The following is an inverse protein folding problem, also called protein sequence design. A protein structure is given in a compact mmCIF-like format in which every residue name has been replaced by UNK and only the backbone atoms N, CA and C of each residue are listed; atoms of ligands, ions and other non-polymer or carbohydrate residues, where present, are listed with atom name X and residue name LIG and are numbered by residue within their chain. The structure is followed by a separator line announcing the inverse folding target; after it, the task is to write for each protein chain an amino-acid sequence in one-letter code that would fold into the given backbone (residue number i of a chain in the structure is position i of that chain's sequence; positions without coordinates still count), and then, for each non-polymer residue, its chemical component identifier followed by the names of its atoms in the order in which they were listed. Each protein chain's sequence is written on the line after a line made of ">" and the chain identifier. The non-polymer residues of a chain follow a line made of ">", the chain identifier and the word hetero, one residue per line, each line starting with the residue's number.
data_IF_640390333226
#
_entry.id   IF_640390333226
#
_cell.length_a   1.000
_cell.length_b   1.000
_cell.length_c   1.000
_cell.angle_alpha   90.00
_cell.angle_beta   90.00
_cell.angle_gamma   90.00
#
_symmetry.space_group_name_H-M   'P 1'
#
loop_
_entity.id
_entity.type
_entity.pdbx_description
1 polymer ?
#
# COMPACT_ATOMS: atom_id res chain seq x y z
N UNK A 1 -8.54 3.64 -20.99
CA UNK A 1 -10.05 2.86 -21.24
C UNK A 1 -9.95 2.56 -19.39
N UNK A 2 -9.49 2.59 -18.85
CA UNK A 2 -9.28 1.97 -17.39
C UNK A 2 -9.77 3.40 -16.69
N UNK A 3 -9.62 4.00 -16.78
CA UNK A 3 -9.77 5.48 -15.99
C UNK A 3 -11.59 5.85 -16.59
N UNK A 4 -11.90 5.32 -17.48
CA UNK A 4 -13.82 5.42 -17.59
C UNK A 4 -14.39 4.49 -16.62
N UNK A 5 -13.67 3.05 -16.03
CA UNK A 5 -14.39 2.44 -15.27
C UNK A 5 -14.43 3.08 -13.90
N UNK A 6 -12.56 3.48 -13.37
CA UNK A 6 -12.74 4.04 -12.27
C UNK A 6 -13.62 5.10 -11.71
N UNK A 7 -13.87 6.33 -12.98
CA UNK A 7 -14.87 6.66 -12.61
C UNK A 7 -16.51 6.28 -12.20
N UNK A 8 -16.65 5.03 -12.43
CA UNK A 8 -18.12 4.65 -12.64
C UNK A 8 -18.10 3.97 -10.37
N UNK A 9 -16.67 4.06 -10.38
CA UNK A 9 -16.65 3.00 -9.14
C UNK A 9 -16.21 4.29 -7.80
N UNK A 10 -16.54 5.89 -8.41
CA UNK A 10 -16.20 6.80 -7.37
C UNK A 10 -17.78 6.91 -7.09
N UNK A 11 -17.80 7.33 -5.47
CA UNK A 11 -19.24 7.73 -5.09
C UNK A 11 -18.84 9.67 -4.84
N UNK A 12 -19.31 10.03 -5.25
CA UNK A 12 -19.16 11.67 -4.52
C UNK A 12 -19.68 12.44 -3.89
N UNK A 13 -20.44 11.55 -3.28
CA UNK A 13 -21.15 12.03 -2.00
C UNK A 13 -20.48 11.41 -0.52
N UNK A 14 -19.33 10.14 -0.62
CA UNK A 14 -18.24 9.99 0.44
C UNK A 14 -17.38 10.27 -0.23
N UNK A 15 -16.64 10.83 -0.91
CA UNK A 15 -15.43 11.10 -1.55
C UNK A 15 -14.29 9.69 -1.34
N UNK A 16 -15.09 8.94 -2.45
CA UNK A 16 -14.57 7.42 -1.79
C UNK A 16 -14.89 6.09 -3.08
N UNK A 17 -13.89 5.45 -3.58
CA UNK A 17 -14.29 4.81 -4.23
C UNK A 17 -14.90 3.25 -3.85
N UNK A 18 -15.85 2.44 -4.64
CA UNK A 18 -16.27 1.28 -4.22
C UNK A 18 -15.50 0.16 -4.26
N UNK A 19 -15.79 -0.81 -3.60
CA UNK A 19 -14.82 -2.48 -3.46
C UNK A 19 -14.97 -2.86 -5.27
N UNK A 20 -16.37 -2.92 -5.21
CA UNK A 20 -16.57 -3.59 -6.84
C UNK A 20 -17.57 -2.86 -7.35
N UNK A 21 -17.88 -3.14 -8.39
CA UNK A 21 -19.31 -2.94 -8.73
C UNK A 21 -20.02 -4.17 -9.70
N UNK A 22 -21.10 -4.68 -9.25
CA UNK A 22 -22.03 -6.40 -9.37
C UNK A 22 -22.56 -5.53 -10.93
N UNK A 23 -23.22 -6.54 -11.47
CA UNK A 23 -24.07 -6.49 -12.78
C UNK A 23 -25.49 -7.40 -11.82
N UNK A 24 -26.27 -6.66 -11.66
CA UNK A 24 -27.73 -7.06 -11.47
C UNK A 24 -28.50 -6.85 -12.38
N UNK A 25 -29.56 -7.43 -12.05
CA UNK A 25 -30.77 -7.44 -13.24
C UNK A 25 -31.36 -6.01 -13.28
N UNK A 26 -31.03 -5.07 -12.21
CA UNK A 26 -31.57 -3.51 -12.42
C UNK A 26 -30.11 -3.00 -12.89
N UNK A 27 -29.18 -3.41 -13.05
CA UNK A 27 -28.28 -2.93 -13.88
C UNK A 27 -26.93 -2.65 -12.64
N UNK A 28 -26.06 -1.91 -13.13
CA UNK A 28 -25.00 -2.30 -12.60
C UNK A 28 -24.97 -1.67 -11.04
N UNK A 29 -24.80 -1.90 -10.19
CA UNK A 29 -24.74 -1.70 -8.13
C UNK A 29 -23.40 -1.34 -7.99
N UNK A 30 -22.94 -0.74 -7.23
CA UNK A 30 -22.03 -0.52 -6.69
C UNK A 30 -21.91 -0.85 -4.92
N UNK A 31 -20.33 -2.01 -4.92
CA UNK A 31 -20.54 -2.95 -3.60
C UNK A 31 -19.57 -2.70 -2.76
N UNK A 32 -19.79 -2.28 -1.20
CA UNK A 32 -19.07 -1.96 -0.21
C UNK A 32 -18.54 -0.70 -0.60
N UNK A 33 -17.86 0.36 0.26
CA UNK A 33 -16.90 1.28 0.14
C UNK A 33 -15.48 0.72 1.32
N UNK A 34 -14.31 0.94 0.38
CA UNK A 34 -12.80 1.01 1.01
C UNK A 34 -12.17 2.07 1.03
N UNK A 35 -11.70 2.10 1.99
CA UNK A 35 -10.75 3.23 2.07
C UNK A 35 -8.94 2.03 1.64
N UNK A 36 -9.15 1.13 1.56
CA UNK A 36 -7.62 0.15 1.11
C UNK A 36 -7.96 0.59 -0.69
N UNK A 37 -9.42 0.38 -1.53
CA UNK A 37 -9.35 1.02 -2.81
C UNK A 37 -9.02 2.18 -2.79
N UNK A 38 -9.59 2.75 -2.23
CA UNK A 38 -9.38 4.04 -2.45
C UNK A 38 -7.91 4.83 -2.54
N UNK A 39 -7.53 4.42 -1.17
CA UNK A 39 -5.82 4.52 -1.71
C UNK A 39 -5.27 3.60 -2.68
N UNK A 40 -5.46 2.60 -3.11
CA UNK A 40 -4.80 1.70 -4.55
C UNK A 40 -5.04 2.87 -5.16
N UNK A 41 -6.42 3.27 -6.06
CA UNK A 41 -6.86 4.47 -6.96
C UNK A 41 -6.02 5.31 -6.97
N UNK A 42 -5.76 5.95 -6.11
CA UNK A 42 -5.07 6.95 -5.64
C UNK A 42 -3.60 7.13 -6.10
N UNK A 43 -2.94 5.58 -5.42
CA UNK A 43 -1.66 5.74 -5.56
C UNK A 43 -1.68 5.41 -7.06
N UNK A 44 -2.72 4.62 -8.20
CA UNK A 44 -2.49 4.22 -9.68
C UNK A 44 -2.28 5.34 -9.86
N UNK A 45 -3.36 6.51 -9.80
CA UNK A 45 -3.78 8.11 -10.44
C UNK A 45 -2.37 9.06 -10.34
N UNK A 46 -1.46 8.65 -9.01
CA UNK A 46 -0.45 9.82 -8.78
C UNK A 46 0.36 9.92 -10.16
N UNK A 47 0.75 8.63 -11.40
CA UNK A 47 1.59 8.61 -12.36
C UNK A 47 0.85 8.99 -13.62
N UNK A 48 -0.47 9.08 -13.43
CA UNK A 48 -1.82 9.66 -14.56
C UNK A 48 -1.45 10.59 -15.29
N UNK A 49 -2.20 11.40 -16.28
CA UNK A 49 -2.50 12.84 -16.33
C UNK A 49 -3.61 13.36 -15.68
N UNK A 50 -3.33 14.78 -15.28
CA UNK A 50 -4.07 15.40 -14.33
C UNK A 50 -5.57 15.31 -14.74
N UNK A 51 -5.75 16.04 -16.02
CA UNK A 51 -7.31 15.49 -17.03
C UNK A 51 -7.57 13.80 -16.74
N UNK A 52 -6.91 12.74 -16.53
CA UNK A 52 -7.60 11.81 -16.97
C UNK A 52 -7.81 11.61 -15.41
N UNK A 53 -7.60 11.66 -13.72
CA UNK A 53 -7.40 11.59 -12.49
C UNK A 53 -8.26 12.63 -12.65
N UNK A 54 -8.15 13.64 -12.61
CA UNK A 54 -9.88 14.84 -12.64
C UNK A 54 -11.01 13.50 -13.24
N UNK A 55 -10.85 13.97 -14.16
CA UNK A 55 -12.08 12.42 -14.90
C UNK A 55 -12.60 11.20 -13.75
N UNK A 56 -11.32 10.12 -13.35
CA UNK A 56 -11.86 9.09 -12.64
C UNK A 56 -12.10 9.49 -10.83
N UNK A 57 -11.73 11.00 -10.90
CA UNK A 57 -12.29 10.90 -9.33
C UNK A 57 -13.23 12.30 -9.68
N UNK A 58 -14.26 12.20 -10.85
CA UNK A 58 -15.56 12.48 -10.65
C UNK A 58 -15.61 14.20 -10.84
N UNK A 59 -14.10 14.75 -10.92
CA UNK A 59 -14.63 16.39 -11.05
C UNK A 59 -13.77 16.67 -9.05
N UNK A 60 -13.82 16.28 -8.32
CA UNK A 60 -12.69 16.40 -7.44
C UNK A 60 -11.54 15.57 -7.07
N UNK A 61 -10.89 16.81 -6.63
CA UNK A 61 -9.70 16.71 -6.31
C UNK A 61 -8.27 15.37 -5.49
N UNK A 62 -7.57 14.78 -6.24
CA UNK A 62 -7.39 13.47 -5.46
C UNK A 62 -6.58 13.89 -4.15
N UNK A 63 -6.35 15.09 -3.78
CA UNK A 63 -5.69 15.48 -2.57
C UNK A 63 -6.88 15.52 -1.70
N UNK A 64 -7.94 16.32 -1.84
CA UNK A 64 -9.28 16.28 -1.33
C UNK A 64 -10.35 14.59 -0.52
N UNK A 65 -10.12 13.64 -1.75
CA UNK A 65 -10.20 12.25 -1.46
C UNK A 65 -9.13 11.29 -0.48
N UNK A 66 -7.66 11.91 -0.86
CA UNK A 66 -6.93 11.61 0.12
C UNK A 66 -7.25 12.20 1.88
N UNK A 67 -7.39 13.59 1.96
CA UNK A 67 -8.16 14.15 3.07
C UNK A 67 -8.80 13.33 3.61
N UNK A 68 -10.11 12.70 3.26
CA UNK A 68 -10.96 11.83 2.91
C UNK A 68 -10.63 10.68 4.24
N UNK A 69 -9.87 10.06 3.39
CA UNK A 69 -9.39 8.79 3.88
C UNK A 69 -8.51 8.83 5.19
N UNK A 70 -7.77 10.25 5.02
CA UNK A 70 -6.61 10.49 6.57
C UNK A 70 -7.47 11.05 7.52
N UNK A 71 -9.00 11.75 7.53
CA UNK A 71 -9.46 11.85 8.67
C UNK A 71 -10.13 10.87 9.55
N UNK A 72 -10.52 10.01 9.15
CA UNK A 72 -10.40 8.71 10.04
C UNK A 72 -9.35 7.83 10.46
N UNK A 73 -7.73 8.46 10.24
CA UNK A 73 -6.94 7.19 10.08
C UNK A 73 -6.75 6.64 11.40
N UNK A 74 -6.75 7.27 12.34
CA UNK A 74 -6.16 7.59 13.73
C UNK A 74 -7.14 6.19 14.06
N UNK A 75 -8.02 5.88 14.12
CA UNK A 75 -8.73 4.99 14.01
C UNK A 75 -8.80 3.38 13.65
N UNK A 76 -8.31 3.39 12.66
CA UNK A 76 -7.75 2.09 11.54
C UNK A 76 -6.88 1.44 12.20
N UNK A 77 -7.23 0.10 12.58
CA UNK A 77 -6.48 -0.91 12.48
C UNK A 77 -5.93 -2.18 12.22
N UNK A 78 -6.25 -1.98 10.77
CA UNK A 78 -5.37 -2.76 10.08
C UNK A 78 -3.92 -2.13 9.58
N UNK A 79 -3.06 -2.89 9.11
CA UNK A 79 -1.15 -2.33 8.77
C UNK A 79 -1.49 -1.62 7.78
N UNK A 80 -2.32 -2.73 6.68
CA UNK A 80 -2.40 -2.34 5.22
C UNK A 80 -2.86 -1.30 4.77
N UNK A 81 -4.30 -0.89 5.42
CA UNK A 81 -4.91 0.13 5.10
C UNK A 81 -3.92 1.54 5.15
N UNK A 82 -3.67 1.59 6.85
CA UNK A 82 -2.36 2.51 7.12
C UNK A 82 -1.50 2.52 6.19
N UNK A 83 -1.12 1.56 5.97
CA UNK A 83 0.29 2.34 4.96
C UNK A 83 -0.18 2.57 3.63
N UNK A 84 -0.43 2.06 2.89
CA UNK A 84 -1.90 2.56 1.66
C UNK A 84 -2.05 3.94 1.96
N UNK A 85 -2.75 4.38 2.61
CA UNK A 85 -3.44 5.76 2.79
C UNK A 85 -1.70 6.48 2.98
N UNK A 86 -0.96 5.76 3.51
CA UNK A 86 0.54 7.09 3.42
C UNK A 86 1.31 6.77 2.63
N UNK A 87 1.42 5.93 1.57
CA UNK A 87 2.20 5.60 0.96
C UNK A 87 0.51 7.09 -0.53
N UNK A 88 -0.09 6.38 -0.36
CA UNK A 88 -1.25 7.88 -1.13
C UNK A 88 -0.90 9.14 -0.85
N UNK A 89 -0.99 9.20 0.51
CA UNK A 89 -0.43 10.84 0.97
C UNK A 89 0.70 11.53 0.61
N UNK A 90 1.40 10.55 0.93
CA UNK A 90 3.07 10.54 0.36
C UNK A 90 3.32 10.68 -0.78
N UNK A 91 2.57 10.06 -2.08
CA UNK A 91 2.51 10.65 -3.80
C UNK A 91 1.99 12.42 -4.15
N UNK A 92 0.65 12.03 -3.14
CA UNK A 92 0.09 13.35 -3.66
C UNK A 92 0.81 14.58 -2.46
N UNK A 93 1.86 14.57 -1.51
CA UNK A 93 2.27 15.38 -0.94
C UNK A 93 0.94 16.09 0.23
N UNK A 94 0.62 14.87 0.63
CA UNK A 94 -0.85 15.61 1.77
C UNK A 94 -0.02 16.39 2.56
N UNK A 95 -0.54 17.28 3.43
CA UNK A 95 -0.02 18.02 4.12
C UNK A 95 -0.12 17.50 5.74
N UNK A 96 -1.20 16.54 5.79
CA UNK A 96 -1.48 15.38 6.67
C UNK A 96 -1.00 14.04 6.89
N UNK A 97 0.09 13.74 5.72
CA UNK A 97 0.75 12.61 6.02
C UNK A 97 1.59 11.80 7.25
N UNK A 98 1.70 13.02 8.22
CA UNK A 98 2.47 12.32 9.49
C UNK A 98 1.39 12.14 10.00
N UNK A 99 -0.14 11.52 10.00
CA UNK A 99 -0.52 11.25 10.97
C UNK A 99 -0.45 9.77 10.36
N UNK A 100 -0.66 9.77 9.11
CA UNK A 100 -0.86 8.22 8.73
C UNK A 100 0.40 7.76 9.27
N UNK A 101 1.49 8.13 9.42
CA UNK A 101 2.80 7.71 9.50
C UNK A 101 2.86 7.24 11.47
N UNK A 102 2.39 8.49 12.03
CA UNK A 102 2.09 8.21 13.75
C UNK A 102 0.99 6.94 13.66
N UNK A 103 -0.03 7.14 13.16
CA UNK A 103 -0.71 5.68 13.18
C UNK A 103 0.21 4.43 12.59
N UNK A 104 0.87 4.33 11.85
CA UNK A 104 1.14 3.36 11.50
C UNK A 104 2.55 2.70 12.52
N UNK A 105 3.41 3.99 13.39
CA UNK A 105 4.04 3.39 14.24
C UNK A 105 3.54 2.92 15.07
N UNK A 106 2.35 3.51 15.92
CA UNK A 106 1.35 2.78 16.86
C UNK A 106 0.85 1.42 16.23
N UNK A 107 0.89 1.08 15.30
CA UNK A 107 0.39 -0.80 14.56
C UNK A 107 1.69 -1.27 14.89
N UNK A 108 3.11 -1.06 15.66
CA UNK A 108 3.79 -2.03 15.31
C UNK A 108 4.52 -2.80 14.26
N UNK A 109 4.88 -2.13 12.50
CA UNK A 109 5.22 -3.20 11.85
C UNK A 109 6.28 -4.02 11.45
N UNK A 110 7.20 -4.02 12.99
CA UNK A 110 8.35 -4.38 13.44
C UNK A 110 7.75 -5.57 14.12
N UNK A 111 6.96 -5.80 14.79
CA UNK A 111 6.45 -6.93 15.93
C UNK A 111 5.53 -7.42 15.58
N UNK A 112 4.07 -6.45 15.57
CA UNK A 112 2.79 -6.81 15.38
C UNK A 112 2.49 -7.64 14.61
N UNK A 113 1.69 -8.72 14.47
CA UNK A 113 1.19 -9.55 14.27
C UNK A 113 0.28 -9.37 12.70
N UNK A 114 1.16 -8.79 11.54
CA UNK A 114 0.93 -8.79 9.95
C UNK A 114 1.22 -9.60 9.50
N UNK A 115 0.93 -9.63 8.01
CA UNK A 115 1.32 -10.46 6.85
C UNK A 115 2.03 -10.03 6.05
N UNK A 116 2.36 -10.26 5.18
CA UNK A 116 3.93 -10.11 4.77
C UNK A 116 3.39 -8.75 3.55
N UNK A 117 1.78 -8.82 3.22
CA UNK A 117 1.66 -7.84 1.97
C UNK A 117 1.48 -7.00 3.03
N UNK A 118 1.11 -6.40 3.92
CA UNK A 118 0.99 -5.37 4.82
C UNK A 118 2.28 -4.66 5.13
N UNK A 119 3.14 -5.78 5.76
CA UNK A 119 4.60 -5.53 5.93
C UNK A 119 5.32 -4.24 4.74
N UNK A 120 5.07 -5.50 3.39
CA UNK A 120 5.44 -4.99 2.25
C UNK A 120 5.37 -3.34 1.59
N UNK A 121 3.63 -3.33 1.73
CA UNK A 121 3.26 -1.84 1.72
C UNK A 121 3.94 -1.22 2.68
N UNK A 122 4.01 -1.24 3.93
CA UNK A 122 4.35 -0.11 5.23
C UNK A 122 5.75 0.07 4.68
N UNK A 123 6.46 -0.56 4.20
CA UNK A 123 8.20 -0.64 3.60
C UNK A 123 8.24 0.25 2.87
N UNK A 124 7.49 0.05 1.23
CA UNK A 124 6.64 1.24 0.44
C UNK A 124 6.65 2.24 0.68
N UNK A 125 5.39 2.65 1.43
CA UNK A 125 5.07 3.84 2.30
C UNK A 125 6.03 4.59 2.56
N UNK A 126 6.80 3.95 3.63
CA UNK A 126 7.91 4.47 4.26
C UNK A 126 9.19 4.80 3.30
N UNK A 127 9.24 4.26 1.76
CA UNK A 127 10.45 4.33 1.03
C UNK A 127 9.76 5.42 -0.38
N UNK A 128 8.74 5.55 -0.03
CA UNK A 128 8.01 6.57 -0.71
C UNK A 128 8.35 7.91 -0.56
N UNK A 129 9.25 8.63 -1.58
CA UNK A 129 9.57 9.85 -0.93
C UNK A 129 8.67 10.54 -2.60
N UNK A 130 7.73 11.59 -2.43
CA UNK A 130 7.43 12.53 -2.96
C UNK A 130 8.68 13.58 -3.59
N UNK A 131 9.22 13.49 -5.00
CA UNK A 131 10.34 13.91 -4.93
C UNK A 131 10.68 15.14 -4.63
N UNK A 132 11.57 15.76 -3.76
CA UNK A 132 12.68 16.69 -4.48
C UNK A 132 13.46 17.12 -2.91
N UNK A 133 13.54 16.22 -2.11
CA UNK A 133 14.53 16.50 -0.72
C UNK A 133 14.42 15.03 -0.40
N UNK A 134 15.97 15.08 0.37
CA UNK A 134 15.91 13.62 0.85
C UNK A 134 14.38 13.43 1.74
N UNK A 135 14.48 12.03 2.03
CA UNK A 135 13.97 11.58 3.50
C UNK A 135 12.80 12.45 4.64
N UNK A 136 11.22 12.67 4.21
CA UNK A 136 10.82 13.53 5.40
C UNK A 136 11.44 12.61 6.75
N UNK A 137 11.59 13.80 7.30
CA UNK A 137 12.32 13.39 8.70
C UNK A 137 12.36 12.95 9.75
N UNK A 138 11.49 11.89 9.52
CA UNK A 138 11.22 10.24 10.17
C UNK A 138 10.72 9.51 8.92
N UNK A 139 11.68 7.89 8.52
CA UNK A 139 11.57 7.00 9.56
C UNK A 139 12.46 5.90 8.52
N UNK A 140 13.85 5.96 8.47
CA UNK A 140 14.74 5.05 7.80
C UNK A 140 15.15 4.25 9.22
N UNK A 141 14.99 4.71 10.22
CA UNK A 141 14.90 3.22 11.47
C UNK A 141 13.82 2.88 11.79
N UNK A 142 12.87 3.39 11.07
CA UNK A 142 11.46 3.15 10.64
C UNK A 142 11.88 1.92 9.62
N UNK A 143 11.69 2.31 8.83
CA UNK A 143 11.91 1.81 7.22
C UNK A 143 13.45 0.48 7.39
N UNK A 144 14.61 0.48 8.22
CA UNK A 144 15.43 -0.63 7.61
C UNK A 144 15.11 -1.54 8.69
N UNK A 145 14.26 -1.30 9.83
CA UNK A 145 13.44 -2.25 10.50
C UNK A 145 12.43 -3.37 10.24
N UNK A 146 11.68 -2.70 9.07
CA UNK A 146 10.42 -3.22 8.39
C UNK A 146 10.96 -4.06 7.30
N UNK A 147 12.40 -3.04 6.32
CA UNK A 147 13.09 -4.04 5.62
C UNK A 147 13.89 -5.71 6.03
N UNK A 148 14.40 -5.26 7.21
CA UNK A 148 15.10 -6.68 7.80
C UNK A 148 14.16 -7.74 8.58
N UNK A 149 12.34 -7.16 8.90
CA UNK A 149 11.57 -8.14 9.20
C UNK A 149 11.05 -8.86 7.68
N UNK A 150 11.25 -8.22 6.92
CA UNK A 150 10.63 -8.50 5.70
C UNK A 150 11.49 -9.78 4.78
N UNK A 151 12.88 -9.04 5.20
CA UNK A 151 13.54 -10.13 4.54
C UNK A 151 13.76 -11.05 4.90
N UNK A 152 13.32 -11.07 6.50
CA UNK A 152 13.70 -12.21 7.25
C UNK A 152 12.31 -13.47 6.53
N UNK A 153 11.23 -13.43 6.00
CA UNK A 153 9.97 -13.61 5.89
C UNK A 153 10.60 -14.24 4.25
N UNK A 154 11.56 -13.73 3.41
CA UNK A 154 12.27 -14.48 1.98
C UNK A 154 12.85 -15.86 2.56
N UNK A 155 12.48 -17.00 1.88
CA UNK A 155 13.10 -18.28 2.11
C UNK A 155 14.05 -18.87 0.85
N UNK A 156 14.89 -18.51 1.44
CA UNK A 156 16.11 -19.14 0.13
C UNK A 156 16.20 -20.35 -0.69
N UNK A 157 15.33 -21.41 -0.44
CA UNK A 157 15.63 -22.81 -1.16
C UNK A 157 14.27 -22.72 -1.60
N UNK A 158 12.82 -21.65 -1.82
CA UNK A 158 12.00 -21.58 -2.61
C UNK A 158 11.88 -20.24 -3.12
N UNK A 159 12.90 -19.09 -2.78
CA UNK A 159 12.89 -18.11 -3.59
C UNK A 159 11.13 -17.06 -3.52
N UNK A 160 11.30 -17.66 -2.40
CA UNK A 160 9.41 -16.95 -2.00
C UNK A 160 9.34 -16.69 -0.49
N UNK A 161 8.78 -15.92 -0.66
CA UNK A 161 8.41 -15.12 0.73
C UNK A 161 6.88 -15.79 1.74
N UNK A 162 7.27 -16.38 2.99
CA UNK A 162 6.21 -16.52 3.79
C UNK A 162 5.19 -15.54 3.59
N UNK A 163 3.81 -16.17 3.61
CA UNK A 163 1.98 -15.47 3.45
C UNK A 163 2.35 -14.64 5.08
N UNK A 164 2.68 -15.30 6.06
CA UNK A 164 2.72 -15.10 7.71
C UNK A 164 3.80 -15.37 8.29
N UNK A 165 4.54 -14.23 8.99
CA UNK A 165 5.81 -14.98 10.12
C UNK A 165 5.10 -16.02 10.39
N UNK A 166 6.32 -16.62 11.00
CA UNK A 166 6.32 -18.38 11.68
C UNK A 166 5.51 -17.91 13.59
N UNK A 167 5.55 -16.66 13.62
CA UNK A 167 5.47 -16.03 14.93
C UNK A 167 3.84 -15.84 15.66
N UNK A 168 3.15 -15.91 14.23
CA UNK A 168 1.61 -15.41 14.27
C UNK A 168 0.75 -16.44 14.57
N UNK A 169 -0.10 -16.64 15.00
CA UNK A 169 -0.90 -18.10 15.20
C UNK A 169 -1.93 -18.15 14.37
N UNK A 170 -1.19 -18.93 13.06
CA UNK A 170 -2.20 -18.58 11.76
C UNK A 170 -3.58 -20.18 11.63
N UNK A 171 -4.79 -19.79 11.07
CA UNK A 171 -5.53 -21.15 11.20
C UNK A 171 -4.51 -21.88 9.77
N UNK A 172 -4.71 -22.91 10.68
CA UNK A 172 -3.12 -24.04 9.70
C UNK A 172 -3.88 -23.97 8.39
N UNK A 173 -4.66 -23.35 7.54
CA UNK A 173 -4.90 -23.60 6.12
C UNK A 173 -4.46 -22.92 5.19
N UNK A 174 -3.99 -21.59 5.70
CA UNK A 174 -3.37 -20.44 5.44
C UNK A 174 -1.52 -20.10 5.70
N UNK A 175 -1.55 -20.58 6.48
CA UNK A 175 0.11 -20.70 6.85
C UNK A 175 1.47 -20.80 5.41
N UNK A 176 0.76 -21.99 4.64
CA UNK A 176 2.24 -22.46 3.94
C UNK A 176 1.96 -22.08 2.44
N UNK A 177 0.61 -21.12 1.89
CA UNK A 177 0.75 -21.12 0.62
C UNK A 177 0.92 -19.62 -0.10
N UNK A 178 2.53 -19.44 -0.66
CA UNK A 178 2.91 -17.91 -1.03
C UNK A 178 1.68 -18.02 -1.98
N UNK A 179 1.17 -16.42 -2.10
CA UNK A 179 0.14 -16.06 -2.73
C UNK A 179 1.10 -15.07 -4.19
N UNK A 180 0.52 -14.83 -5.16
CA UNK A 180 1.30 -13.69 -6.08
C UNK A 180 1.31 -12.48 -5.41
N UNK A 181 0.56 -12.09 -4.48
CA UNK A 181 0.73 -10.88 -3.65
C UNK A 181 2.14 -11.12 -2.72
N UNK A 182 1.98 -12.26 -2.40
CA UNK A 182 3.34 -12.20 -1.27
C UNK A 182 4.39 -11.94 -1.94
N UNK A 183 4.79 -12.22 -3.35
CA UNK A 183 5.91 -12.37 -3.89
C UNK A 183 5.93 -10.46 -4.79
N UNK A 184 5.30 -10.38 -5.15
CA UNK A 184 4.98 -8.78 -6.28
C UNK A 184 5.02 -7.62 -5.11
N UNK A 185 4.81 -7.68 -3.99
CA UNK A 185 4.52 -6.33 -2.98
C UNK A 185 5.85 -6.39 -2.20
N UNK A 186 6.57 -7.36 -1.93
CA UNK A 186 8.18 -7.62 -1.40
C UNK A 186 8.95 -7.25 -2.40
N UNK A 187 8.62 -7.84 -3.57
CA UNK A 187 9.58 -7.21 -4.81
C UNK A 187 9.82 -5.60 -5.38
N UNK A 188 8.64 -5.04 -5.05
CA UNK A 188 7.91 -3.69 -4.94
C UNK A 188 8.77 -2.94 -4.16
N UNK A 189 8.57 -3.32 -2.77
CA UNK A 189 8.80 -2.69 -1.50
C UNK A 189 10.25 -2.68 -1.35
N UNK A 190 11.41 -3.73 -1.67
CA UNK A 190 12.32 -3.66 -1.67
C UNK A 190 12.89 -2.75 -3.03
N UNK A 191 12.57 -3.09 -4.16
CA UNK A 191 12.72 -1.71 -5.30
C UNK A 191 13.20 -0.25 -4.66
N UNK A 192 11.89 0.20 -4.03
CA UNK A 192 11.46 1.28 -3.80
C UNK A 192 12.39 1.82 -2.55
N UNK A 193 12.91 0.83 -1.36
CA UNK A 193 13.96 0.82 -0.69
C UNK A 193 15.14 0.62 -0.58
N UNK A 194 15.76 -0.24 -1.57
CA UNK A 194 16.82 -0.22 -2.14
C UNK A 194 17.06 1.17 -3.20
N UNK A 195 16.00 1.52 -4.16
CA UNK A 195 16.51 2.83 -4.66
C UNK A 195 16.59 4.21 -3.93
N UNK A 196 15.97 4.15 -2.77
CA UNK A 196 16.36 5.35 -1.85
C UNK A 196 17.05 5.29 -0.73
N UNK A 197 18.28 3.93 -0.42
CA UNK A 197 18.79 4.24 0.37
C UNK A 197 19.91 3.67 -0.51
N UNK A 198 20.12 2.55 -1.48
CA UNK A 198 21.53 2.28 -2.29
C UNK A 198 21.82 0.79 -1.62
N UNK A 199 21.14 0.42 -0.98
CA UNK A 199 20.98 -1.04 -0.39
C UNK A 199 21.04 -2.04 -1.27
N UNK A 200 22.01 -2.71 -1.54
CA UNK A 200 22.54 -3.79 -2.35
C UNK A 200 21.91 -5.14 -2.30
N UNK A 201 21.48 -5.12 -1.13
CA UNK A 201 20.84 -6.53 -0.08
C UNK A 201 19.05 -6.48 -0.75
N UNK A 202 18.63 -5.34 -0.48
CA UNK A 202 17.63 -4.65 -0.66
C UNK A 202 17.42 -5.04 -2.34
N UNK A 203 18.43 -4.98 -3.25
CA UNK A 203 17.95 -4.59 -4.69
C UNK A 203 17.70 -6.15 -5.30
N UNK A 204 18.68 -6.93 -4.16
CA UNK A 204 19.30 -8.08 -4.51
C UNK A 204 18.30 -9.10 -4.28
N UNK A 205 17.34 -8.96 -3.20
CA UNK A 205 16.49 -9.37 -2.92
C UNK A 205 14.52 -9.15 -3.65
N UNK A 206 14.89 -8.18 -4.43
CA UNK A 206 13.83 -7.45 -5.66
C UNK A 206 14.05 -8.01 -7.24
N UNK A 207 15.09 -8.31 -6.76
CA UNK A 207 15.82 -9.09 -8.50
C UNK A 207 15.08 -10.39 -8.31
N UNK A 208 15.48 -11.28 -7.14
CA UNK A 208 15.15 -12.03 -7.11
C UNK A 208 13.97 -12.89 -6.86
N UNK A 209 13.03 -12.30 -6.17
CA UNK A 209 11.64 -11.71 -6.45
C UNK A 209 11.13 -11.76 -7.92
N UNK A 210 11.16 -10.49 -8.55
CA UNK A 210 11.37 -10.65 -9.75
C UNK A 210 11.55 -11.84 -11.20
N UNK A 211 12.39 -12.54 -10.64
CA UNK A 211 12.89 -14.08 -11.41
C UNK A 211 12.20 -15.29 -11.16
N UNK A 212 11.39 -14.98 -9.82
CA UNK A 212 10.67 -16.04 -9.49
C UNK A 212 9.31 -16.23 -10.24
N UNK A 213 8.78 -15.16 -10.82
CA UNK A 213 7.61 -14.38 -11.44
C UNK A 213 7.66 -14.84 -12.63
#
# INVERSE_FOLDING_TARGET
>A
MSVRLLARMYLPNKRLFVHCIRRGSNGDQPEGVSRRYTAIVLIGLATELESDTIRACGGDSPREICGRILDDVGSVTNLGDVALTLWAARLWRHSNAQAALDRLRVLDPVRGAHDTVEIAWALTALSCSGEASGWPAGDAGLAKRVAGRLAALFHESSGAFQHVPSDASPSRTRAHVCCFADLVYPTQAFSYYGRMTGDKTALDLAKRGAEFM
#
